data_IF_115873979040
#
_entry.id   IF_115873979040
#
_cell.length_a   1.000
_cell.length_b   1.000
_cell.length_c   1.000
_cell.angle_alpha   90.00
_cell.angle_beta   90.00
_cell.angle_gamma   90.00
#
_symmetry.space_group_name_H-M   'P 1'
#
loop_
_entity.id
_entity.type
_entity.pdbx_description
1 polymer ?
#
# COMPACT_ATOMS: atom_id res chain seq x y z
N UNK A 1 17.80 1.90 -14.21
CA UNK A 1 18.52 1.14 -15.13
C UNK A 1 20.54 1.49 -15.05
N UNK A 2 20.72 2.77 -14.09
CA UNK A 2 22.13 2.71 -13.99
C UNK A 2 22.74 2.66 -12.66
N UNK A 3 22.26 2.53 -11.31
CA UNK A 3 22.71 2.68 -10.14
C UNK A 3 23.39 1.54 -9.51
N UNK A 4 22.77 0.22 -10.05
CA UNK A 4 22.93 -1.56 -9.30
C UNK A 4 22.60 -1.03 -7.84
N UNK A 5 22.20 -2.31 -7.41
CA UNK A 5 21.15 -2.78 -6.47
C UNK A 5 21.83 -2.06 -5.31
N UNK A 6 23.05 -1.93 -4.93
CA UNK A 6 23.55 -1.26 -3.47
C UNK A 6 23.20 0.17 -3.84
N UNK A 7 23.38 1.53 -4.60
CA UNK A 7 22.50 2.57 -4.71
C UNK A 7 21.16 2.86 -4.95
N UNK A 8 19.82 1.93 -5.40
CA UNK A 8 19.26 1.71 -4.86
C UNK A 8 18.56 1.41 -3.43
N UNK A 9 18.89 0.38 -2.97
CA UNK A 9 19.14 0.26 -1.63
C UNK A 9 19.36 2.02 -0.34
N UNK A 10 20.19 2.14 -1.00
CA UNK A 10 20.87 3.74 -0.42
C UNK A 10 19.89 4.77 -0.26
N UNK A 11 19.32 4.51 -1.85
CA UNK A 11 18.50 5.80 -1.95
C UNK A 11 17.27 5.36 -1.45
N UNK A 12 16.46 4.59 -1.31
CA UNK A 12 15.68 3.42 -0.20
C UNK A 12 15.54 3.83 1.16
N UNK A 13 16.97 3.65 1.64
CA UNK A 13 17.16 3.92 2.91
C UNK A 13 16.99 5.68 3.40
N UNK A 14 17.38 6.53 2.76
CA UNK A 14 17.15 7.98 2.89
C UNK A 14 16.07 8.21 2.43
N UNK A 15 14.70 8.02 1.57
CA UNK A 15 13.83 8.35 1.56
C UNK A 15 12.97 7.60 2.67
N UNK A 16 13.34 6.28 2.94
CA UNK A 16 12.13 5.77 4.07
C UNK A 16 12.56 6.51 5.65
N UNK A 17 13.51 7.19 6.14
CA UNK A 17 14.06 8.20 7.08
C UNK A 17 13.12 9.62 6.66
N UNK A 18 13.55 10.06 5.51
CA UNK A 18 12.47 11.16 5.16
C UNK A 18 10.97 11.31 5.54
N UNK A 19 10.82 10.08 5.04
CA UNK A 19 9.43 9.62 4.66
C UNK A 19 8.88 9.70 6.21
N UNK A 20 9.87 8.86 7.44
CA UNK A 20 8.85 8.93 8.85
C UNK A 20 9.05 10.05 8.98
N UNK A 21 10.41 11.04 9.28
CA UNK A 21 10.50 12.30 9.83
C UNK A 21 9.31 13.61 9.41
N UNK A 22 9.14 13.87 8.06
CA UNK A 22 7.92 14.14 7.38
C UNK A 22 6.68 13.86 8.25
N UNK A 23 6.24 12.69 7.92
CA UNK A 23 4.68 12.33 8.62
C UNK A 23 4.59 12.48 9.99
N UNK A 24 5.99 12.07 10.90
CA UNK A 24 6.17 12.53 12.16
C UNK A 24 6.01 14.22 12.44
N UNK A 25 6.77 14.87 11.93
CA UNK A 25 6.22 16.27 12.22
C UNK A 25 5.35 16.86 11.60
N UNK A 26 4.55 16.33 10.56
CA UNK A 26 3.07 17.00 10.13
C UNK A 26 2.05 16.47 11.19
N UNK A 27 1.81 15.25 11.80
CA UNK A 27 1.33 14.74 12.83
C UNK A 27 1.14 15.11 13.90
N UNK A 28 2.46 15.81 14.70
CA UNK A 28 3.19 16.43 16.02
C UNK A 28 2.47 18.24 15.35
N UNK A 29 3.02 18.83 14.45
CA UNK A 29 2.38 20.23 14.72
C UNK A 29 0.67 20.30 14.07
N UNK A 30 0.54 19.29 13.56
CA UNK A 30 -1.05 19.11 13.25
C UNK A 30 -1.84 18.86 14.71
N UNK A 31 -1.27 18.11 15.74
CA UNK A 31 -1.78 18.05 16.88
C UNK A 31 -1.67 19.33 17.64
N UNK A 32 -0.80 19.84 17.27
CA UNK A 32 -0.11 21.42 18.33
C UNK A 32 -1.26 22.20 17.75
N UNK A 33 -1.51 22.47 16.48
CA UNK A 33 -2.91 23.05 15.78
C UNK A 33 -4.22 22.80 16.57
N UNK A 34 -4.49 21.30 16.59
CA UNK A 34 -5.95 21.07 17.29
C UNK A 34 -5.78 21.41 18.81
N UNK A 35 -4.39 21.63 19.64
CA UNK A 35 -4.67 22.02 21.31
C UNK A 35 -3.76 20.99 21.57
N UNK A 36 -3.20 19.87 20.89
CA UNK A 36 -2.45 18.96 21.66
C UNK A 36 -2.97 17.47 21.62
N UNK A 37 -2.64 16.69 21.89
CA UNK A 37 -2.15 15.23 21.74
C UNK A 37 -3.53 15.38 22.96
N UNK A 38 -3.87 15.30 23.93
CA UNK A 38 -4.93 14.94 24.71
C UNK A 38 -6.45 15.40 23.98
N UNK A 39 -6.70 16.71 23.32
CA UNK A 39 -7.44 17.32 22.56
C UNK A 39 -7.87 16.38 21.24
N UNK A 40 -6.80 15.85 20.55
CA UNK A 40 -7.03 14.87 19.34
C UNK A 40 -7.78 13.82 19.66
N UNK A 41 -7.09 12.99 21.00
CA UNK A 41 -7.86 11.93 21.29
C UNK A 41 -9.52 12.12 22.14
N UNK A 42 -9.45 13.38 22.98
CA UNK A 42 -10.40 13.63 22.97
C UNK A 42 -11.77 13.81 21.62
N UNK A 43 -11.40 14.17 20.90
CA UNK A 43 -12.55 14.83 19.31
C UNK A 43 -12.52 13.39 18.72
N UNK A 44 -11.53 12.67 18.69
CA UNK A 44 -11.22 11.20 17.92
C UNK A 44 -12.31 10.45 18.95
N UNK A 45 -12.08 10.42 19.86
CA UNK A 45 -13.39 9.23 21.08
C UNK A 45 -14.13 9.74 20.86
N UNK A 46 -14.91 11.08 20.74
CA UNK A 46 -16.59 11.97 20.25
C UNK A 46 -17.05 11.64 19.08
N UNK A 47 -16.00 11.52 18.15
CA UNK A 47 -16.79 11.01 16.59
C UNK A 47 -16.53 9.88 16.53
N UNK A 48 -16.37 8.91 17.41
CA UNK A 48 -16.14 7.49 17.63
C UNK A 48 -15.39 6.34 16.67
N UNK A 49 -14.00 7.48 16.23
CA UNK A 49 -12.95 7.28 15.30
C UNK A 49 -12.28 5.82 16.16
N UNK A 50 -12.17 6.13 17.29
CA UNK A 50 -11.37 4.93 18.12
C UNK A 50 -11.53 3.50 18.35
N UNK A 51 -12.85 3.52 18.25
CA UNK A 51 -13.72 2.17 18.61
C UNK A 51 -13.43 1.16 17.60
N UNK A 52 -12.77 0.28 18.19
CA UNK A 52 -12.59 -1.17 17.72
C UNK A 52 -13.98 -2.31 17.68
N UNK A 53 -14.06 -2.53 16.25
CA UNK A 53 -15.04 -4.19 15.99
C UNK A 53 -14.46 -4.62 16.37
N UNK A 54 -14.65 -5.70 17.63
CA UNK A 54 -14.08 -7.02 17.99
C UNK A 54 -15.42 -8.07 18.12
N UNK A 55 -16.29 -7.78 17.40
CA UNK A 55 -17.12 -8.58 16.60
C UNK A 55 -17.24 -10.20 15.85
N UNK A 56 -17.29 -11.05 16.01
CA UNK A 56 -16.94 -12.39 15.01
C UNK A 56 -17.78 -11.90 13.88
N UNK A 57 -17.60 -11.27 12.98
CA UNK A 57 -19.02 -11.28 11.96
C UNK A 57 -18.18 -11.42 10.44
N UNK A 58 -18.43 -12.91 9.65
CA UNK A 58 -17.78 -12.29 8.17
C UNK A 58 -17.89 -11.58 7.54
N UNK A 59 -19.58 -10.76 7.39
CA UNK A 59 -20.42 -10.21 6.64
C UNK A 59 -19.91 -8.52 6.97
N UNK A 60 -19.59 -8.25 7.71
CA UNK A 60 -18.97 -6.77 8.21
C UNK A 60 -17.62 -6.61 7.77
N UNK A 61 -17.16 -5.77 6.93
CA UNK A 61 -16.38 -5.29 6.02
C UNK A 61 -15.11 -4.99 6.64
N UNK A 62 -15.29 -4.95 8.10
CA UNK A 62 -13.98 -4.40 8.89
C UNK A 62 -14.43 -4.87 9.98
N UNK A 63 -13.99 -5.99 10.99
CA UNK A 63 -13.56 -6.33 12.42
C UNK A 63 -12.42 -6.22 12.27
N UNK A 64 -11.68 -6.34 13.63
CA UNK A 64 -10.77 -7.03 14.21
C UNK A 64 -10.34 -8.04 14.12
N UNK A 65 -10.90 -9.15 13.64
CA UNK A 65 -10.94 -10.21 13.27
C UNK A 65 -10.79 -10.57 11.79
N UNK A 66 -11.72 -9.76 10.99
CA UNK A 66 -11.53 -9.84 9.56
C UNK A 66 -10.31 -9.15 9.26
N UNK A 67 -10.11 -7.77 9.71
CA UNK A 67 -8.92 -7.22 9.64
C UNK A 67 -7.45 -8.28 9.73
N UNK A 68 -7.42 -8.95 10.93
CA UNK A 68 -6.67 -9.51 11.56
C UNK A 68 -5.89 -11.00 10.54
N UNK A 69 -6.93 -11.55 10.47
CA UNK A 69 -6.85 -12.59 9.50
C UNK A 69 -6.37 -12.34 8.14
N UNK A 70 -7.13 -11.47 7.31
CA UNK A 70 -6.65 -10.88 5.98
C UNK A 70 -5.32 -10.34 5.62
N UNK A 71 -4.84 -9.51 7.06
CA UNK A 71 -3.57 -8.67 6.89
C UNK A 71 -2.25 -9.78 6.92
N UNK A 72 -2.57 -11.38 7.98
CA UNK A 72 -1.81 -12.05 8.03
C UNK A 72 -1.23 -12.95 7.34
N UNK A 73 -2.43 -13.21 6.33
CA UNK A 73 -2.63 -13.83 4.98
C UNK A 73 -1.85 -12.69 4.45
N UNK A 74 -2.25 -11.91 3.74
CA UNK A 74 -1.92 -10.86 2.65
C UNK A 74 -0.52 -10.83 3.08
N UNK A 75 0.38 -10.34 4.25
CA UNK A 75 1.14 -9.85 4.20
C UNK A 75 2.43 -11.10 4.29
N UNK A 76 2.27 -12.04 5.14
CA UNK A 76 3.04 -13.10 4.77
C UNK A 76 3.16 -13.83 3.01
N UNK A 77 1.92 -13.37 2.80
CA UNK A 77 2.78 -13.76 1.04
C UNK A 77 3.47 -12.85 0.23
N UNK A 78 2.85 -11.82 1.00
CA UNK A 78 3.21 -10.35 -0.14
C UNK A 78 5.20 -10.44 0.66
N UNK A 79 5.46 -10.70 1.78
CA UNK A 79 6.73 -10.50 2.29
C UNK A 79 7.42 -12.33 1.48
N UNK A 80 6.81 -13.31 1.64
CA UNK A 80 7.30 -14.47 1.46
C UNK A 80 7.23 -15.30 0.12
N UNK A 81 6.68 -14.17 -0.56
CA UNK A 81 6.57 -14.83 -1.90
C UNK A 81 6.35 -13.76 -2.95
N UNK A 82 6.56 -12.88 -2.70
CA UNK A 82 6.67 -11.58 -3.68
C UNK A 82 7.88 -11.72 -4.50
N UNK A 83 8.47 -11.75 -5.32
CA UNK A 83 9.70 -12.29 -6.20
C UNK A 83 10.58 -11.07 -5.31
N UNK A 84 10.35 -9.44 -5.49
CA UNK A 84 10.62 -8.28 -4.75
C UNK A 84 11.93 -8.52 -3.75
N UNK A 85 10.40 -8.89 -2.63
CA UNK A 85 10.86 -9.66 -1.13
C UNK A 85 11.94 -10.66 -1.05
N UNK A 86 11.61 -11.54 -1.91
CA UNK A 86 12.25 -13.09 -1.82
C UNK A 86 13.92 -12.53 -2.31
N UNK A 87 13.71 -12.25 -3.41
CA UNK A 87 15.40 -12.13 -4.04
C UNK A 87 16.11 -10.90 -2.86
N UNK A 88 15.72 -10.04 -2.48
CA UNK A 88 16.36 -9.64 -1.42
C UNK A 88 16.80 -10.11 -0.06
N UNK A 89 15.67 -11.28 0.51
CA UNK A 89 16.38 -12.10 1.69
C UNK A 89 17.19 -13.48 1.24
N UNK A 90 17.10 -14.07 -0.13
CA UNK A 90 18.16 -15.08 -0.37
C UNK A 90 19.82 -13.97 -1.16
N UNK A 91 19.63 -13.17 -1.09
CA UNK A 91 20.40 -12.47 -1.66
C UNK A 91 21.48 -12.24 -0.43
N UNK A 92 21.00 -12.55 0.73
CA UNK A 92 21.35 -12.15 2.28
C UNK A 92 22.57 -13.34 2.18
N UNK A 93 24.13 -12.46 2.94
CA UNK A 93 25.22 -13.83 3.12
C UNK A 93 24.73 -15.21 3.86
N UNK A 94 23.25 -15.06 4.63
CA UNK A 94 23.34 -16.22 5.54
C UNK A 94 21.86 -15.70 6.31
N UNK A 95 21.03 -17.13 6.43
CA UNK A 95 19.47 -17.12 7.49
C UNK A 95 19.46 -16.34 8.72
N UNK A 96 20.95 -15.89 9.04
CA UNK A 96 21.06 -15.24 10.54
C UNK A 96 20.76 -13.92 9.63
N UNK A 97 20.97 -13.39 8.86
CA UNK A 97 21.26 -12.30 8.32
C UNK A 97 19.82 -12.06 7.81
N UNK A 98 19.34 -12.95 7.14
CA UNK A 98 17.86 -12.87 6.42
C UNK A 98 17.16 -12.72 8.02
N UNK A 99 17.16 -13.78 8.69
CA UNK A 99 16.28 -13.34 9.91
C UNK A 99 16.04 -11.83 10.35
N UNK A 100 17.20 -11.49 10.84
CA UNK A 100 17.88 -10.18 11.36
C UNK A 100 16.61 -9.24 10.75
N UNK A 101 16.64 -9.51 9.10
CA UNK A 101 16.50 -8.16 8.37
C UNK A 101 15.23 -8.26 8.59
N UNK A 102 14.03 -9.36 8.94
CA UNK A 102 12.82 -9.65 8.72
C UNK A 102 12.43 -8.59 10.12
N UNK A 103 13.11 -9.02 10.93
CA UNK A 103 13.31 -8.71 12.53
C UNK A 103 12.83 -6.84 12.52
N UNK A 104 13.79 -6.33 11.98
CA UNK A 104 14.28 -4.64 11.39
C UNK A 104 13.19 -3.96 10.63
N UNK A 105 12.34 -4.92 9.06
CA UNK A 105 11.34 -5.21 8.51
C UNK A 105 10.27 -5.07 9.44
N UNK A 106 9.88 -5.34 10.23
CA UNK A 106 8.72 -5.66 11.04
C UNK A 106 8.86 -4.20 12.04
N UNK A 107 10.03 -3.89 12.76
CA UNK A 107 9.99 -3.08 13.87
C UNK A 107 9.90 -1.02 12.65
N UNK A 108 10.20 -0.94 11.56
CA UNK A 108 10.11 -0.28 10.66
C UNK A 108 8.98 -0.51 10.50
N UNK A 109 8.16 -1.59 10.07
CA UNK A 109 6.62 -1.15 9.80
C UNK A 109 5.82 -0.98 10.63
N UNK A 110 5.78 -1.20 11.86
CA UNK A 110 4.94 -0.94 12.81
C UNK A 110 5.44 0.27 13.27
N UNK A 111 6.63 0.86 13.75
CA UNK A 111 6.39 2.29 13.70
C UNK A 111 5.79 3.29 12.76
N UNK A 112 6.40 3.03 11.64
CA UNK A 112 5.47 3.61 10.42
C UNK A 112 4.55 3.74 10.11
N UNK A 113 3.52 2.66 10.30
CA UNK A 113 2.25 2.38 10.78
C UNK A 113 1.32 3.22 11.97
N UNK A 114 2.42 3.32 12.88
CA UNK A 114 2.00 3.97 14.36
C UNK A 114 1.13 5.20 13.82
N UNK A 115 2.87 5.86 12.91
CA UNK A 115 2.57 7.62 13.28
C UNK A 115 1.69 8.02 11.43
N UNK A 116 1.20 6.83 10.43
CA UNK A 116 0.48 7.12 9.78
C UNK A 116 -0.81 7.25 10.19
N UNK A 117 -1.18 5.99 11.25
CA UNK A 117 -2.55 6.33 11.78
C UNK A 117 -2.72 7.44 12.61
N UNK A 118 -1.97 7.84 13.69
CA UNK A 118 -1.44 8.95 14.12
C UNK A 118 -2.06 9.97 13.52
N UNK A 119 -1.18 10.69 12.68
CA UNK A 119 -1.57 11.69 11.60
C UNK A 119 -2.99 11.17 10.69
N UNK A 120 -3.70 10.14 10.65
CA UNK A 120 -4.96 10.22 9.89
C UNK A 120 -5.96 10.29 11.27
N UNK A 121 -5.58 10.15 12.62
CA UNK A 121 -6.39 10.82 13.49
C UNK A 121 -6.47 12.10 13.85
N UNK A 122 -5.16 13.12 13.75
CA UNK A 122 -4.82 14.05 14.13
C UNK A 122 -5.99 15.00 13.05
N UNK A 123 -5.45 14.25 11.40
CA UNK A 123 -6.28 14.88 10.36
C UNK A 123 -8.13 14.91 10.67
N UNK A 124 -8.08 14.10 11.10
CA UNK A 124 -9.96 13.78 11.42
C UNK A 124 -9.95 14.75 12.53
N UNK A 125 -8.96 15.11 13.31
CA UNK A 125 -9.56 15.91 14.57
C UNK A 125 -9.14 17.46 14.37
N UNK A 126 -8.52 17.69 13.46
CA UNK A 126 -8.36 19.25 12.61
C UNK A 126 -9.57 19.70 11.94
N UNK A 127 -10.05 18.49 10.79
CA UNK A 127 -11.37 18.62 10.31
C UNK A 127 -12.56 18.20 10.54
N UNK A 128 -12.78 18.26 12.01
CA UNK A 128 -13.76 17.29 12.48
C UNK A 128 -15.56 18.73 12.52
N UNK A 129 -15.17 19.61 12.58
CA UNK A 129 -16.22 20.51 12.34
C UNK A 129 -16.05 21.38 11.04
N UNK A 130 -15.18 21.05 10.60
CA UNK A 130 -15.23 21.02 9.05
C UNK A 130 -14.65 20.17 7.65
N UNK A 131 -14.88 18.95 7.35
CA UNK A 131 -15.01 18.25 6.29
C UNK A 131 -14.69 19.28 4.84
N UNK A 132 -13.37 18.95 4.67
CA UNK A 132 -13.09 19.52 3.81
C UNK A 132 -12.94 18.58 2.08
N UNK A 133 -13.39 17.64 2.61
CA UNK A 133 -13.89 16.42 1.49
C UNK A 133 -15.29 17.12 0.82
N UNK A 134 -16.58 16.73 2.40
CA UNK A 134 -17.77 17.45 2.03
C UNK A 134 -17.95 18.78 1.49
N UNK A 135 -17.26 19.60 2.25
CA UNK A 135 -17.21 21.21 1.93
C UNK A 135 -16.69 21.50 0.51
N UNK A 136 -16.01 20.43 -0.65
CA UNK A 136 -15.76 20.55 -1.92
C UNK A 136 -14.13 21.39 -2.10
N UNK A 137 -13.65 21.33 -1.05
CA UNK A 137 -12.14 22.05 -1.39
C UNK A 137 -11.44 20.63 -1.62
N UNK A 138 -11.61 19.86 -1.22
CA UNK A 138 -10.71 18.12 -1.59
C UNK A 138 -11.83 17.54 -2.64
N UNK A 139 -11.61 16.98 -4.04
CA UNK A 139 -12.15 16.43 -4.66
C UNK A 139 -12.00 14.57 -4.24
N UNK A 140 -11.27 14.42 -3.12
CA UNK A 140 -11.42 12.65 -3.18
C UNK A 140 -10.60 12.49 -2.19
N UNK A 141 -10.76 11.43 -1.14
CA UNK A 141 -10.13 11.26 0.38
C UNK A 141 -8.39 11.04 -0.15
N UNK A 142 -8.41 10.54 -0.85
CA UNK A 142 -6.78 9.99 -1.44
C UNK A 142 -5.82 11.76 -1.39
N UNK A 143 -6.36 13.16 -1.80
CA UNK A 143 -6.07 13.94 -1.56
C UNK A 143 -5.77 14.65 -0.27
N UNK A 144 -6.67 14.50 0.81
CA UNK A 144 -6.47 14.84 1.91
C UNK A 144 -5.12 14.80 2.67
N UNK A 145 -4.54 13.71 2.30
CA UNK A 145 -3.07 14.33 3.44
C UNK A 145 -2.10 14.98 2.76
N UNK A 146 -1.86 15.43 1.11
CA UNK A 146 -1.29 16.79 0.59
C UNK A 146 -1.78 18.00 0.70
N UNK A 147 -3.04 17.91 1.13
CA UNK A 147 -4.17 18.89 2.02
C UNK A 147 -3.80 19.02 2.96
N UNK A 148 -3.71 18.80 4.29
CA UNK A 148 -3.49 18.29 5.33
C UNK A 148 -1.64 18.65 5.63
N UNK A 149 -0.99 18.29 4.39
CA UNK A 149 0.48 18.72 5.26
C UNK A 149 0.55 20.35 4.18
N UNK A 150 -0.26 20.64 3.45
CA UNK A 150 0.08 22.29 2.95
C UNK A 150 -0.65 23.62 4.10
N UNK A 151 -1.66 22.94 4.74
CA UNK A 151 -2.39 23.45 6.12
C UNK A 151 -1.38 23.59 6.78
N UNK A 152 -1.33 22.50 7.29
CA UNK A 152 0.06 22.22 8.92
C UNK A 152 1.49 23.14 8.10
N UNK A 153 2.22 22.75 7.67
CA UNK A 153 3.38 23.08 7.06
C UNK A 153 3.64 23.82 5.67
N UNK A 154 2.40 24.34 5.46
CA UNK A 154 2.80 24.94 4.03
C UNK A 154 3.42 26.75 4.16
N UNK A 155 3.66 26.98 5.85
CA UNK A 155 4.29 28.54 6.19
C UNK A 155 5.61 28.24 6.04
N UNK A 156 5.98 26.69 6.23
CA UNK A 156 7.37 26.14 5.96
C UNK A 156 8.04 26.17 4.52
N UNK A 157 8.92 27.29 3.97
CA UNK A 157 9.18 27.22 2.72
C UNK A 157 9.51 25.92 2.72
N UNK A 158 9.52 24.99 1.72
CA UNK A 158 10.16 23.88 0.93
C UNK A 158 9.60 22.74 1.60
N UNK A 159 9.14 22.68 2.50
CA UNK A 159 8.18 21.39 3.77
C UNK A 159 7.20 20.33 2.84
N UNK A 160 6.28 21.33 2.17
CA UNK A 160 5.20 20.57 1.35
C UNK A 160 6.08 19.98 0.40
N UNK A 161 6.73 20.27 -0.39
CA UNK A 161 7.53 20.05 -1.95
C UNK A 161 7.97 18.91 -1.30
N UNK A 162 9.18 18.57 -0.15
CA UNK A 162 9.92 17.88 0.46
C UNK A 162 9.19 16.15 0.85
N UNK A 163 7.65 16.99 1.15
CA UNK A 163 6.98 15.82 1.46
C UNK A 163 6.43 14.63 0.13
N UNK A 164 5.79 16.20 -0.61
CA UNK A 164 5.15 15.27 -2.50
C UNK A 164 6.31 14.55 -2.78
N UNK A 165 7.74 15.04 -2.92
CA UNK A 165 8.96 13.83 -3.29
C UNK A 165 9.08 13.10 -3.10
N UNK A 166 9.13 12.78 -1.57
CA UNK A 166 9.09 11.39 -0.89
C UNK A 166 8.18 10.51 -1.49
N UNK A 167 7.12 10.51 -1.58
CA UNK A 167 5.86 9.94 -2.18
C UNK A 167 6.06 9.97 -3.13
N UNK A 168 6.60 10.52 -3.85
CA UNK A 168 6.79 10.36 -5.12
C UNK A 168 7.80 9.33 -5.88
N UNK A 169 9.00 9.61 -4.70
CA UNK A 169 9.82 8.78 -4.72
C UNK A 169 9.65 7.32 -4.25
N UNK A 170 8.78 7.23 -3.14
CA UNK A 170 8.57 6.00 -2.52
C UNK A 170 7.70 4.60 -3.28
N UNK A 171 6.52 5.84 -4.02
CA UNK A 171 5.74 4.74 -4.93
C UNK A 171 6.96 5.01 -5.92
N UNK A 172 7.77 5.29 -6.67
CA UNK A 172 8.40 5.08 -8.10
C UNK A 172 9.57 3.66 -7.82
N UNK A 173 9.81 3.74 -5.99
CA UNK A 173 11.14 2.84 -5.50
C UNK A 173 10.25 1.38 -5.92
N UNK A 174 8.93 1.96 -5.58
CA UNK A 174 7.76 0.40 -5.44
C UNK A 174 7.48 -0.09 -7.00
N UNK A 175 7.14 0.85 -7.99
CA UNK A 175 6.95 0.67 -8.91
C UNK A 175 8.10 -0.01 -9.14
N UNK A 176 9.26 0.52 -9.64
CA UNK A 176 10.51 0.20 -10.11
C UNK A 176 10.83 -1.48 -9.49
N UNK A 177 10.45 -2.22 -8.29
CA UNK A 177 10.77 -3.06 -7.67
C UNK A 177 9.60 -4.04 -8.22
N UNK A 178 8.45 -3.93 -8.52
CA UNK A 178 7.41 -4.34 -9.29
C UNK A 178 7.34 -4.86 -10.82
N UNK A 179 8.20 -3.80 -11.77
CA UNK A 179 7.98 -3.66 -13.09
C UNK A 179 9.76 -4.61 -13.34
N UNK A 180 10.72 -4.27 -12.35
CA UNK A 180 11.84 -5.85 -12.78
C UNK A 180 12.22 -6.92 -12.15
N UNK A 181 10.97 -6.83 -11.23
CA UNK A 181 10.17 -8.27 -10.55
C UNK A 181 9.78 -8.86 -11.88
N UNK A 182 8.24 -8.45 -12.31
CA UNK A 182 7.70 -8.78 -13.23
C UNK A 182 8.58 -9.05 -14.57
N UNK A 183 9.60 -8.47 -15.62
CA UNK A 183 10.07 -8.73 -16.44
C UNK A 183 11.25 -9.89 -15.79
N UNK A 184 11.77 -10.04 -15.05
CA UNK A 184 12.42 -10.86 -14.74
C UNK A 184 11.50 -11.99 -14.15
N UNK A 185 10.99 -12.37 -13.87
CA UNK A 185 9.51 -13.56 -13.54
C UNK A 185 9.35 -13.89 -15.52
N UNK A 186 8.76 -13.08 -15.83
CA UNK A 186 8.42 -13.22 -17.33
C UNK A 186 10.21 -14.23 -18.22
N UNK A 187 11.18 -12.78 -18.05
CA UNK A 187 12.64 -13.71 -18.96
C UNK A 187 13.32 -14.77 -18.42
N UNK A 188 13.42 -14.95 -16.71
CA UNK A 188 13.90 -16.41 -16.22
C UNK A 188 12.95 -17.45 -16.67
N UNK A 189 11.63 -17.09 -16.36
CA UNK A 189 10.70 -18.49 -16.11
C UNK A 189 10.19 -18.84 -17.46
N UNK A 190 9.88 -17.92 -18.30
CA UNK A 190 9.16 -17.89 -19.74
C UNK A 190 9.95 -18.17 -20.98
N UNK A 191 10.96 -17.41 -21.12
CA UNK A 191 11.32 -16.72 -22.16
C UNK A 191 13.16 -17.55 -21.99
N UNK A 192 13.89 -17.57 -21.24
CA UNK A 192 15.28 -18.10 -21.18
C UNK A 192 15.42 -19.68 -21.14
N UNK A 193 14.16 -20.62 -21.02
CA UNK A 193 13.93 -21.75 -21.07
C UNK A 193 13.54 -22.26 -22.31
N UNK A 194 13.37 -21.72 -23.08
CA UNK A 194 12.89 -21.93 -24.76
C UNK A 194 14.16 -21.41 -25.59
N UNK A 195 14.62 -20.66 -24.89
CA UNK A 195 16.09 -19.50 -26.10
C UNK A 195 17.44 -19.76 -25.59
N UNK A 196 18.55 -19.63 -26.37
CA UNK A 196 19.44 -19.79 -25.66
C UNK A 196 20.14 -18.41 -26.12
N UNK A 197 20.18 -17.65 -25.15
CA UNK A 197 20.93 -16.16 -25.27
C UNK A 197 22.13 -15.79 -24.40
N UNK A 198 22.75 -14.57 -25.21
CA UNK A 198 24.24 -13.68 -25.01
C UNK A 198 23.36 -12.67 -23.60
N UNK A 199 24.23 -12.42 -22.88
CA UNK A 199 23.86 -10.85 -21.56
C UNK A 199 23.37 -10.15 -22.02
N UNK A 200 24.06 -9.55 -23.25
CA UNK A 200 23.49 -8.50 -23.85
C UNK A 200 22.34 -8.72 -24.64
N UNK A 201 21.79 -9.72 -24.87
CA UNK A 201 20.36 -10.09 -25.46
C UNK A 201 19.26 -10.15 -24.29
N UNK A 202 19.63 -10.45 -23.34
CA UNK A 202 19.02 -11.19 -21.77
C UNK A 202 19.03 -9.65 -21.27
N UNK A 203 19.74 -8.65 -21.01
CA UNK A 203 19.23 -7.61 -20.80
C UNK A 203 18.90 -6.53 -21.59
N UNK A 204 19.30 -6.45 -23.03
CA UNK A 204 18.03 -6.24 -23.81
C UNK A 204 16.12 -6.44 -23.84
N UNK A 205 16.51 -7.44 -23.31
CA UNK A 205 14.47 -8.47 -23.68
C UNK A 205 13.90 -7.75 -22.20
N UNK A 206 15.10 -7.73 -21.22
CA UNK A 206 14.77 -7.02 -19.69
C UNK A 206 14.04 -5.93 -19.73
N UNK A 207 15.11 -5.26 -20.44
CA UNK A 207 14.66 -3.38 -20.60
C UNK A 207 13.26 -3.30 -21.17
N UNK A 208 13.21 -4.07 -22.38
CA UNK A 208 12.21 -3.85 -23.29
C UNK A 208 11.01 -4.37 -22.36
N UNK A 209 10.98 -5.45 -21.65
CA UNK A 209 9.52 -6.05 -21.27
C UNK A 209 9.23 -4.83 -19.97
N UNK A 210 10.55 -4.07 -19.08
CA UNK A 210 10.21 -3.36 -18.25
C UNK A 210 9.42 -1.82 -19.00
N UNK A 211 9.75 -1.44 -20.35
CA UNK A 211 9.56 -0.22 -20.62
C UNK A 211 8.10 -0.55 -21.34
N UNK A 212 7.24 -1.95 -21.85
CA UNK A 212 5.97 -2.43 -21.75
C UNK A 212 5.35 -2.14 -20.83
N UNK A 213 5.90 -2.88 -19.57
CA UNK A 213 5.13 -2.95 -18.69
C UNK A 213 4.69 -1.16 -18.21
N UNK A 214 5.81 -0.51 -17.81
CA UNK A 214 5.95 1.12 -17.49
C UNK A 214 4.66 2.00 -18.77
N UNK A 215 4.63 1.49 -19.74
CA UNK A 215 3.65 2.26 -20.03
C UNK A 215 2.57 1.57 -20.24
N UNK A 216 2.13 0.05 -19.92
CA UNK A 216 0.82 -0.40 -19.47
C UNK A 216 0.06 0.02 -18.21
N UNK A 217 1.27 0.20 -17.22
CA UNK A 217 1.24 1.35 -15.68
C UNK A 217 0.44 2.49 -16.09
N UNK A 218 1.21 3.00 -16.98
CA UNK A 218 0.40 4.66 -17.31
C UNK A 218 -1.36 4.60 -17.88
N UNK A 219 -1.13 3.59 -18.95
CA UNK A 219 -2.46 3.60 -18.93
C UNK A 219 -3.01 3.11 -18.24
N UNK A 220 -3.24 1.93 -17.58
CA UNK A 220 -3.69 1.17 -16.41
C UNK A 220 -4.33 3.02 -15.20
N UNK A 221 -2.73 3.45 -15.22
CA UNK A 221 -3.50 4.82 -13.88
C UNK A 221 -4.51 5.75 -14.75
N UNK A 222 -5.06 5.83 -15.87
CA UNK A 222 -5.99 6.84 -16.49
C UNK A 222 -7.34 6.27 -15.86
N UNK A 223 -7.41 4.77 -15.65
CA UNK A 223 -8.38 4.29 -15.49
C UNK A 223 -8.67 4.02 -13.78
N UNK A 224 -7.23 4.12 -13.16
CA UNK A 224 -7.37 3.85 -11.43
C UNK A 224 -8.24 5.34 -11.31
N UNK A 225 -7.33 6.15 -11.84
CA UNK A 225 -8.28 7.55 -11.58
C UNK A 225 -9.65 7.75 -11.50
N UNK A 226 -10.48 7.04 -12.02
CA UNK A 226 -12.10 6.73 -12.20
C UNK A 226 -12.85 6.47 -11.01
N UNK A 227 -11.88 5.69 -10.16
CA UNK A 227 -12.32 5.40 -8.80
C UNK A 227 -12.09 6.19 -7.47
N UNK A 228 -13.15 5.65 -7.04
CA UNK A 228 -13.37 6.55 -5.51
C UNK A 228 -12.28 6.77 -4.42
N UNK A 229 -11.71 4.89 -4.25
CA UNK A 229 -10.60 4.97 -3.18
C UNK A 229 -10.06 3.62 -3.93
N UNK A 230 -8.96 4.41 -3.79
CA UNK A 230 -7.78 3.45 -4.66
C UNK A 230 -7.12 2.81 -3.67
N UNK A 231 -7.17 2.60 -1.69
CA UNK A 231 -7.15 1.80 -0.97
C UNK A 231 -8.01 0.52 -1.15
N UNK A 232 -8.97 0.91 -1.15
CA UNK A 232 -10.40 -0.42 -1.37
C UNK A 232 -9.59 -1.07 -2.84
N UNK A 233 -8.95 -0.62 -3.76
CA UNK A 233 -9.06 -1.04 -4.90
C UNK A 233 -7.80 -2.11 -4.75
N UNK A 234 -6.56 -1.56 -4.24
CA UNK A 234 -5.53 -2.45 -4.39
C UNK A 234 -5.47 -3.57 -3.13
N UNK A 235 -6.45 -3.55 -2.09
CA UNK A 235 -7.04 -4.48 -1.13
C UNK A 235 -7.97 -6.17 -2.15
N UNK A 236 -8.89 -4.90 -3.03
CA UNK A 236 -9.35 -6.00 -3.89
C UNK A 236 -8.69 -6.86 -4.56
N UNK A 237 -8.31 -6.47 -5.49
CA UNK A 237 -7.52 -7.15 -6.60
C UNK A 237 -6.22 -7.72 -5.73
N UNK A 238 -5.72 -6.97 -4.80
CA UNK A 238 -4.33 -8.22 -4.25
C UNK A 238 -5.17 -9.00 -3.35
N UNK A 239 -6.22 -8.88 -3.04
CA UNK A 239 -6.88 -10.62 -2.52
C UNK A 239 -7.31 -11.32 -3.08
N UNK A 240 -7.75 -11.42 -4.45
CA UNK A 240 -7.64 -12.18 -5.68
C UNK A 240 -6.37 -12.94 -5.53
N UNK A 241 -5.11 -12.89 -5.88
CA UNK A 241 -3.95 -13.49 -6.25
C UNK A 241 -3.33 -13.91 -4.79
N UNK A 242 -3.36 -12.69 -3.64
CA UNK A 242 -2.05 -13.51 -2.51
C UNK A 242 -2.65 -14.40 -1.94
N UNK A 243 -4.02 -14.65 -2.27
CA UNK A 243 -5.32 -15.65 -1.52
C UNK A 243 -4.23 -17.21 -2.22
N UNK A 244 -4.67 -16.81 -3.19
CA UNK A 244 -4.47 -17.93 -4.24
C UNK A 244 -3.31 -18.41 -4.26
N UNK A 245 -2.27 -17.68 -4.17
CA UNK A 245 -0.78 -17.94 -4.61
C UNK A 245 -0.22 -18.71 -3.38
N UNK A 246 -0.79 -17.81 -1.98
CA UNK A 246 -0.47 -18.50 -0.55
C UNK A 246 -1.10 -19.81 -1.07
N UNK A 247 -2.17 -20.32 -1.18
CA UNK A 247 -3.02 -21.15 -0.61
C UNK A 247 -2.21 -22.17 -1.64
N UNK A 248 -1.36 -22.44 -2.86
CA UNK A 248 -0.66 -22.88 -3.87
C UNK A 248 0.64 -23.15 -3.35
N UNK A 249 1.08 -21.87 -2.13
CA UNK A 249 2.34 -22.30 -1.66
C UNK A 249 2.34 -23.35 -0.19
N UNK A 250 1.07 -23.12 0.27
CA UNK A 250 0.94 -23.85 1.84
C UNK A 250 0.59 -25.49 1.24
N UNK A 251 -0.34 -25.69 -0.02
CA UNK A 251 -0.01 -26.89 -0.51
C UNK A 251 0.59 -27.49 -0.80
N UNK A 252 1.87 -27.14 -1.40
CA UNK A 252 3.24 -26.97 -1.80
C UNK A 252 4.05 -27.86 -0.66
N UNK A 253 3.96 -26.91 0.55
CA UNK A 253 4.85 -27.37 1.90
C UNK A 253 4.25 -28.38 2.75
N UNK A 254 2.80 -28.37 2.55
CA UNK A 254 2.11 -29.12 4.07
C UNK A 254 1.73 -30.49 3.82
N UNK A 255 0.91 -30.68 2.29
CA UNK A 255 0.20 -31.81 1.65
C UNK A 255 1.44 -32.21 0.74
N UNK A 256 2.02 -33.48 1.23
CA UNK A 256 3.14 -34.33 0.18
C UNK A 256 2.68 -34.38 -1.08
N UNK A 257 1.33 -35.24 -0.51
CA UNK A 257 0.74 -36.25 -1.91
C UNK A 257 0.40 -34.95 -3.05
N UNK A 258 0.41 -33.96 -2.88
CA UNK A 258 -0.23 -32.93 -3.89
C UNK A 258 -0.09 -33.12 -5.15
N UNK A 259 -0.17 -32.68 -6.18
CA UNK A 259 0.25 -33.22 -7.37
C UNK A 259 0.20 -31.44 -8.32
N UNK A 260 1.30 -31.03 -9.23
CA UNK A 260 0.71 -30.14 -9.77
C UNK A 260 -0.68 -29.72 -10.85
N UNK A 261 -1.35 -30.68 -11.40
CA UNK A 261 -2.43 -30.61 -11.99
C UNK A 261 -3.41 -29.63 -10.70
N UNK A 262 -3.56 -30.44 -10.16
CA UNK A 262 -4.38 -29.89 -8.55
C UNK A 262 -3.98 -28.58 -8.22
N UNK A 263 -2.85 -28.28 -7.84
CA UNK A 263 -2.61 -27.05 -7.52
C UNK A 263 -2.64 -25.75 -8.75
N UNK A 264 -2.77 -26.35 -9.94
CA UNK A 264 -3.26 -25.55 -10.89
C UNK A 264 -4.69 -25.45 -11.57
N UNK A 265 -5.62 -25.82 -10.70
CA UNK A 265 -6.82 -25.85 -10.97
C UNK A 265 -7.36 -25.30 -9.92
N UNK A 266 -6.78 -25.51 -8.49
CA UNK A 266 -6.88 -24.97 -7.20
C UNK A 266 -6.52 -23.44 -7.19
N UNK A 267 -5.96 -22.99 -7.81
CA UNK A 267 -5.20 -21.52 -8.30
C UNK A 267 -6.75 -20.77 -9.10
N UNK A 268 -6.73 -21.43 -10.50
CA UNK A 268 -7.54 -20.56 -11.06
C UNK A 268 -9.35 -20.92 -10.69
N UNK A 269 -9.65 -21.89 -9.95
CA UNK A 269 -10.96 -21.89 -9.43
C UNK A 269 -11.03 -20.56 -8.45
N UNK A 270 -9.91 -20.83 -7.02
CA UNK A 270 -9.99 -19.86 -6.33
C UNK A 270 -9.59 -18.31 -6.99
N UNK A 271 -8.89 -18.18 -8.29
CA UNK A 271 -8.68 -16.79 -8.74
C UNK A 271 -10.23 -16.69 -9.21
N UNK A 272 -11.14 -16.83 -9.83
CA UNK A 272 -12.24 -17.08 -10.72
C UNK A 272 -13.56 -16.68 -9.51
N UNK A 273 -13.34 -17.66 -8.20
CA UNK A 273 -14.68 -17.32 -7.41
C UNK A 273 -14.69 -16.11 -6.61
N UNK A 274 -12.84 -15.40 -6.42
CA UNK A 274 -12.73 -14.35 -6.00
C UNK A 274 -13.18 -13.19 -6.64
N UNK A 275 -12.52 -13.27 -8.57
CA UNK A 275 -13.15 -12.30 -9.60
C UNK A 275 -14.47 -11.56 -9.08
N UNK A 276 -15.61 -13.27 -9.36
CA UNK A 276 -16.90 -13.25 -8.77
C UNK A 276 -17.47 -12.52 -7.46
N UNK A 277 -16.77 -12.84 -6.82
CA UNK A 277 -16.87 -12.12 -5.36
C UNK A 277 -16.93 -10.46 -5.21
N UNK A 278 -15.54 -10.18 -5.64
CA UNK A 278 -14.94 -8.45 -5.91
C UNK A 278 -16.19 -7.82 -6.85
N UNK A 279 -16.40 -8.84 -8.48
CA UNK A 279 -16.87 -8.17 -9.13
C UNK A 279 -18.52 -7.85 -8.83
N UNK A 280 -19.58 -9.10 -7.85
CA UNK A 280 -20.68 -8.95 -7.67
C UNK A 280 -20.80 -7.97 -6.30
N UNK A 281 -19.75 -7.84 -5.84
CA UNK A 281 -19.47 -6.77 -4.51
C UNK A 281 -19.75 -5.14 -4.87
N UNK A 282 -19.04 -5.16 -6.25
CA UNK A 282 -18.79 -3.61 -6.75
C UNK A 282 -20.28 -2.82 -6.86
N UNK A 283 -20.46 -1.95 -6.32
CA UNK A 283 -21.74 -1.13 -5.99
C UNK A 283 -22.94 -1.81 -4.98
N UNK A 284 -22.75 -2.72 -4.74
CA UNK A 284 -23.76 -3.77 -3.88
C UNK A 284 -23.29 -3.03 -2.10
N UNK A 285 -22.16 -3.12 -2.03
CA UNK A 285 -21.59 -2.62 -0.56
C UNK A 285 -21.40 -0.64 -0.35
N UNK A 286 -22.77 -0.76 0.02
CA UNK A 286 -22.15 0.73 0.59
C UNK A 286 -21.89 0.87 2.26
N UNK A 287 -20.93 1.82 2.40
CA UNK A 287 -20.62 1.58 4.26
C UNK A 287 -21.15 3.11 4.30
N UNK A 288 -21.78 3.28 5.24
CA UNK A 288 -22.35 4.54 6.04
C UNK A 288 -20.50 4.94 6.80
N UNK A 289 -20.46 5.99 6.19
CA UNK A 289 -19.52 7.20 6.72
C UNK A 289 -19.73 7.80 7.87
N UNK A 290 -18.74 7.38 8.96
CA UNK A 290 -18.82 8.21 10.28
C UNK A 290 -19.30 9.58 10.24
N UNK A 291 -20.10 10.57 10.80
CA UNK A 291 -20.55 11.64 10.76
C UNK A 291 -19.25 12.61 10.77
N UNK A 292 -19.11 13.91 9.98
CA UNK A 292 -18.41 14.49 9.50
C UNK A 292 -19.56 16.48 9.76
N UNK A 293 -18.82 17.16 9.98
CA UNK A 293 -19.92 18.05 9.69
C UNK A 293 -19.32 19.35 9.19
N UNK A 294 -19.92 20.16 7.96
CA UNK A 294 -19.38 21.18 7.72
C UNK A 294 -19.82 22.68 8.07
N UNK A 295 -20.36 22.79 9.16
CA UNK A 295 -21.53 23.90 10.04
C UNK A 295 -20.15 24.87 10.06
N UNK A 296 -19.04 24.84 9.94
CA UNK A 296 -18.01 25.58 10.47
C UNK A 296 -17.11 25.98 9.20
N UNK A 297 -17.67 25.60 8.14
CA UNK A 297 -16.54 25.93 6.97
C UNK A 297 -16.64 27.13 6.44
N UNK A 298 -15.63 27.29 5.91
CA UNK A 298 -15.72 29.03 5.29
C UNK A 298 -16.56 28.78 3.55
N UNK A 299 -17.19 29.61 3.23
CA UNK A 299 -18.29 29.77 2.51
C UNK A 299 -17.18 29.60 1.09
N UNK A 300 -17.59 28.34 0.49
CA UNK A 300 -16.94 27.97 -1.27
C UNK A 300 -17.12 29.69 -2.03
N UNK A 301 -16.62 30.41 -1.77
CA UNK A 301 -16.47 31.55 -3.43
C UNK A 301 -16.26 31.02 -4.47
N UNK A 302 -17.38 30.65 -4.96
CA UNK A 302 -16.87 29.68 -6.30
C UNK A 302 -16.98 31.25 -7.19
N UNK A 303 -15.85 31.67 -7.25
CA UNK A 303 -14.98 32.33 -8.82
C UNK A 303 -14.92 31.67 -9.59
#
# INVERSE_FOLDING_TARGET
>A
MFGGIKAVVWTDVVQAAIMVMSVTLVGVLGAIKVGGVTEVFRIAGEGQRLNVNLEFDATTRSTFWNNFISSTIMWTSYVGLNQSCVQRIVSLPSLKHARRSLIIFGFGFVMIMFFNCFTGIVMYARYHDCDPLEAGFVSKADKLMPFFVQDVVGHLKGMPGVFISCVFSAALSTMSAGMNSLAGIVYFDYIKPHIKHTERRANLTMKTLVLLTGLYCILAGTVVEKFSSILQIVYSIGGVTFGSVFGVFLLGMLVPKAHGRAAFWAAISSMLVMVYIVGASQGRNHYETLPSSVESCPVLNMT
#
